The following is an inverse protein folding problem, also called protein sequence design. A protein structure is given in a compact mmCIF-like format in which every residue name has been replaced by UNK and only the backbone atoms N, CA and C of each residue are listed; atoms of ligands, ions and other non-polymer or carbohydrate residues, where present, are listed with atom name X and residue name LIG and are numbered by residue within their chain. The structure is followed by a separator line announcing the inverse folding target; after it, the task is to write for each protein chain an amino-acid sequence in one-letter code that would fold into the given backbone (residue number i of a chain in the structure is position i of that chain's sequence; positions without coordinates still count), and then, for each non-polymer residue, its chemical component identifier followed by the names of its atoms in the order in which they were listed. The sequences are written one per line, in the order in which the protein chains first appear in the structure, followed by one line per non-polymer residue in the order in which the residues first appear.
data_IF_026553115813
#
_entry.id   IF_026553115813
#
_cell.length_a   1.000
_cell.length_b   1.000
_cell.length_c   1.000
_cell.angle_alpha   90.00
_cell.angle_beta   90.00
_cell.angle_gamma   90.00
#
_symmetry.space_group_name_H-M   'P 1'
#
loop_
_entity.id
_entity.type
_entity.pdbx_description
1 polymer ?
#
# COMPACT_ATOMS: atom_id res chain seq x y z
N UNK A 1 47.87 -17.59 -16.01
CA UNK A 1 47.72 -17.91 -14.37
C UNK A 1 47.59 -16.50 -14.01
N UNK A 2 46.54 -16.65 -12.31
CA UNK A 2 45.16 -17.31 -12.32
C UNK A 2 44.02 -16.06 -11.91
N UNK A 3 43.13 -15.85 -11.83
CA UNK A 3 42.56 -15.74 -10.38
C UNK A 3 40.69 -16.21 -10.74
N UNK A 4 40.97 -17.54 -9.96
CA UNK A 4 39.33 -18.11 -10.02
C UNK A 4 38.45 -16.99 -8.94
N UNK A 5 37.26 -17.16 -9.02
CA UNK A 5 36.15 -15.98 -8.31
C UNK A 5 35.30 -17.22 -8.26
N UNK A 6 35.11 -18.50 -7.50
CA UNK A 6 33.95 -18.42 -7.11
C UNK A 6 32.94 -17.92 -6.23
N UNK A 7 31.93 -17.24 -6.20
CA UNK A 7 31.00 -16.94 -5.46
C UNK A 7 29.75 -17.70 -5.55
N UNK A 8 30.32 -18.96 -5.09
CA UNK A 8 29.10 -18.94 -3.56
C UNK A 8 28.47 -18.84 -2.71
N UNK A 9 27.10 -18.49 -3.08
CA UNK A 9 26.48 -17.96 -1.57
C UNK A 9 24.70 -17.75 -2.07
N UNK A 10 23.84 -18.25 -1.44
CA UNK A 10 23.37 -18.66 -0.65
C UNK A 10 21.56 -18.39 -0.04
N UNK A 11 20.57 -19.85 -0.99
CA UNK A 11 19.26 -19.82 -0.86
C UNK A 11 19.45 -20.98 0.08
N UNK A 12 19.58 -20.58 1.74
CA UNK A 12 19.94 -21.95 2.20
C UNK A 12 18.20 -22.39 2.62
N UNK A 13 18.23 -23.25 1.67
CA UNK A 13 17.71 -24.19 2.20
C UNK A 13 17.81 -25.30 3.08
N UNK A 14 17.75 -24.82 4.57
CA UNK A 14 17.19 -25.64 5.36
C UNK A 14 17.02 -27.39 5.02
N UNK A 15 17.83 -27.97 4.77
CA UNK A 15 18.06 -29.35 4.53
C UNK A 15 17.31 -30.03 5.93
N UNK A 16 16.11 -30.41 6.56
CA UNK A 16 15.42 -30.91 7.75
C UNK A 16 16.50 -32.08 7.83
N UNK A 17 17.51 -32.08 8.71
CA UNK A 17 18.16 -33.05 8.88
C UNK A 17 17.62 -33.51 10.42
N UNK A 18 16.68 -34.69 10.53
CA UNK A 18 16.48 -35.38 11.54
C UNK A 18 17.50 -35.47 12.40
N UNK A 19 17.41 -35.22 14.14
CA UNK A 19 18.38 -35.62 14.89
C UNK A 19 17.96 -37.14 15.49
N UNK A 20 18.33 -38.01 14.95
CA UNK A 20 19.11 -39.50 16.05
C UNK A 20 18.86 -38.86 17.29
N UNK A 21 17.95 -39.53 18.04
CA UNK A 21 18.35 -39.79 19.18
C UNK A 21 17.63 -41.30 19.73
N UNK A 22 18.84 -42.01 19.52
CA UNK A 22 18.98 -43.31 20.56
C UNK A 22 18.26 -43.75 22.17
N UNK A 23 17.44 -44.59 21.99
CA UNK A 23 16.94 -45.33 22.90
C UNK A 23 15.44 -45.89 22.49
N UNK A 24 15.40 -47.14 23.47
CA UNK A 24 14.17 -47.98 22.61
C UNK A 24 13.43 -48.15 23.78
N UNK A 25 11.99 -48.92 23.49
CA UNK A 25 10.87 -49.35 23.99
C UNK A 25 9.63 -48.21 24.73
N UNK A 26 8.46 -48.82 23.86
CA UNK A 26 7.96 -49.76 23.16
C UNK A 26 6.41 -49.46 22.80
N UNK A 27 5.47 -50.32 21.53
CA UNK A 27 5.02 -50.65 21.06
C UNK A 27 3.24 -49.84 21.54
N UNK A 28 2.75 -49.19 20.39
CA UNK A 28 1.28 -49.61 19.87
C UNK A 28 1.03 -48.94 18.61
N UNK A 29 0.13 -49.54 17.82
CA UNK A 29 -0.36 -49.41 16.30
C UNK A 29 -1.14 -48.21 16.57
N UNK A 30 -1.14 -46.80 15.81
CA UNK A 30 -2.70 -46.92 14.67
C UNK A 30 -2.12 -46.12 13.60
N UNK A 31 -2.68 -45.91 12.65
CA UNK A 31 -2.51 -45.14 11.24
C UNK A 31 -2.78 -43.44 11.18
N UNK A 32 -1.63 -43.19 10.15
CA UNK A 32 -1.83 -41.60 10.16
C UNK A 32 -2.94 -41.29 8.81
N UNK A 33 -3.96 -40.33 8.92
CA UNK A 33 -4.67 -39.75 7.93
C UNK A 33 -4.07 -38.45 7.35
N UNK A 34 -3.75 -38.90 6.64
CA UNK A 34 -3.32 -37.74 5.55
C UNK A 34 -3.94 -36.40 5.82
N UNK A 35 -2.82 -35.40 6.40
CA UNK A 35 -3.24 -34.03 6.56
C UNK A 35 -2.24 -32.82 5.62
N UNK A 36 -2.95 -32.71 4.35
CA UNK A 36 -1.78 -31.75 3.34
C UNK A 36 -1.18 -30.53 3.79
N UNK A 37 -0.24 -31.10 4.10
CA UNK A 37 0.85 -29.55 4.39
C UNK A 37 0.98 -28.76 3.12
N UNK A 38 -0.31 -27.72 3.19
CA UNK A 38 -0.40 -26.16 2.40
C UNK A 38 1.30 -25.79 3.05
N UNK A 39 2.05 -25.50 1.72
CA UNK A 39 3.13 -24.64 1.84
C UNK A 39 3.13 -23.32 1.86
N UNK A 40 2.99 -22.97 3.29
CA UNK A 40 3.41 -21.81 3.73
C UNK A 40 4.01 -20.79 3.44
N UNK A 41 4.15 -19.69 2.78
CA UNK A 41 4.92 -19.06 3.12
C UNK A 41 6.00 -18.47 4.14
N UNK A 42 7.07 -18.13 4.35
CA UNK A 42 7.84 -18.00 5.99
C UNK A 42 7.47 -16.71 6.18
N UNK A 43 6.67 -17.14 7.43
CA UNK A 43 6.55 -15.74 8.37
C UNK A 43 7.32 -14.89 8.50
N UNK A 44 8.60 -14.61 8.24
CA UNK A 44 9.85 -13.79 8.60
C UNK A 44 9.63 -12.92 7.38
N UNK A 45 9.64 -13.45 6.22
CA UNK A 45 9.46 -12.67 4.71
C UNK A 45 8.21 -12.69 4.09
N UNK A 46 7.12 -12.25 5.00
CA UNK A 46 5.68 -11.96 3.77
C UNK A 46 5.62 -10.37 3.48
N UNK A 47 4.97 -10.66 2.94
CA UNK A 47 4.45 -8.95 2.20
C UNK A 47 3.05 -9.11 2.66
N UNK A 48 2.73 -7.83 3.17
CA UNK A 48 1.22 -7.52 3.15
C UNK A 48 0.34 -6.87 1.90
N UNK A 49 -1.00 -6.98 1.54
CA UNK A 49 -1.38 -6.81 0.80
C UNK A 49 -3.18 -6.07 1.41
N UNK A 50 -3.55 -4.80 1.12
CA UNK A 50 -5.12 -4.87 0.72
C UNK A 50 -5.61 -5.60 -0.36
N UNK A 51 -6.37 -6.43 0.24
CA UNK A 51 -7.04 -7.20 -0.51
C UNK A 51 -8.32 -7.22 -0.82
N UNK A 52 -9.10 -6.57 -1.91
CA UNK A 52 -10.50 -6.07 -1.97
C UNK A 52 -11.50 -7.48 -1.92
N UNK A 53 -11.03 -8.42 -2.37
CA UNK A 53 -12.26 -9.47 -2.37
C UNK A 53 -11.89 -9.66 -0.71
N UNK A 54 -11.23 -9.84 -0.34
CA UNK A 54 -10.91 -9.98 1.54
C UNK A 54 -11.46 -8.74 2.18
N UNK A 55 -12.11 -7.80 1.54
CA UNK A 55 -11.86 -6.52 2.18
C UNK A 55 -11.12 -6.14 3.35
N UNK A 56 -9.94 -6.60 3.38
CA UNK A 56 -9.07 -6.84 4.72
C UNK A 56 -7.03 -7.25 4.59
N UNK A 57 -6.64 -6.23 5.35
CA UNK A 57 -4.91 -6.76 4.90
C UNK A 57 -4.64 -8.27 4.89
N UNK A 58 -4.09 -8.64 3.89
CA UNK A 58 -3.66 -10.30 3.96
C UNK A 58 -2.53 -10.64 3.77
N UNK A 59 -1.71 -11.30 4.01
CA UNK A 59 -0.82 -12.00 2.90
C UNK A 59 -0.62 -12.08 2.06
N UNK A 60 0.80 -11.42 1.22
CA UNK A 60 0.55 -11.61 0.03
C UNK A 60 1.60 -12.32 -0.62
N UNK A 61 2.22 -12.93 -1.36
CA UNK A 61 2.68 -13.34 -2.24
C UNK A 61 3.44 -12.79 -3.68
N UNK A 62 4.96 -12.51 -3.60
CA UNK A 62 5.47 -11.82 -4.72
C UNK A 62 4.99 -13.10 -6.29
N UNK A 63 4.69 -12.32 -7.36
CA UNK A 63 4.79 -12.62 -8.53
C UNK A 63 5.39 -11.95 -9.71
N UNK A 64 5.91 -12.44 -10.52
CA UNK A 64 6.62 -12.10 -11.52
C UNK A 64 6.35 -12.40 -12.73
N UNK A 65 6.09 -11.42 -14.15
CA UNK A 65 5.61 -11.96 -15.29
C UNK A 65 6.68 -10.96 -15.81
N UNK A 66 6.33 -11.20 -17.39
CA UNK A 66 7.28 -10.67 -18.85
C UNK A 66 6.18 -9.37 -18.78
N UNK A 67 6.97 -8.17 -19.24
CA UNK A 67 6.56 -6.97 -19.37
C UNK A 67 5.88 -7.14 -20.62
N UNK A 68 6.16 -7.55 -21.76
CA UNK A 68 5.84 -7.79 -23.09
C UNK A 68 4.37 -9.13 -23.21
N UNK A 69 4.75 -10.34 -22.96
CA UNK A 69 3.30 -11.16 -23.10
C UNK A 69 2.70 -11.55 -21.85
N UNK A 70 2.95 -10.61 -20.54
CA UNK A 70 2.65 -10.97 -19.06
C UNK A 70 2.64 -12.76 -19.20
N UNK A 71 3.35 -13.28 -19.77
CA UNK A 71 3.62 -15.27 -19.19
C UNK A 71 4.11 -14.69 -17.37
N UNK A 72 4.31 -15.83 -17.09
CA UNK A 72 4.70 -15.90 -15.70
C UNK A 72 6.03 -16.76 -16.18
N UNK A 73 6.38 -17.78 -17.18
CA UNK A 73 7.55 -18.34 -17.50
C UNK A 73 8.82 -17.90 -18.15
N UNK A 74 9.19 -16.89 -16.65
CA UNK A 74 10.24 -15.95 -16.72
C UNK A 74 11.67 -16.38 -15.84
N UNK A 75 12.27 -15.77 -16.04
CA UNK A 75 14.30 -16.03 -15.02
C UNK A 75 14.14 -15.07 -14.87
N UNK A 76 14.44 -14.49 -13.55
CA UNK A 76 14.60 -12.98 -12.80
C UNK A 76 16.15 -13.15 -13.50
N UNK A 77 16.87 -12.18 -14.10
CA UNK A 77 18.09 -11.76 -13.79
C UNK A 77 19.39 -11.55 -12.87
N UNK A 78 18.14 -10.90 -11.54
CA UNK A 78 18.77 -9.78 -10.20
C UNK A 78 17.79 -10.00 -9.42
N UNK A 79 17.88 -10.48 -8.40
CA UNK A 79 16.97 -10.67 -7.35
C UNK A 79 16.84 -9.28 -6.60
N UNK A 80 15.10 -9.22 -6.56
CA UNK A 80 14.83 -7.94 -6.03
C UNK A 80 15.13 -7.82 -4.63
N UNK A 81 16.00 -6.76 -4.18
CA UNK A 81 16.68 -5.99 -2.92
C UNK A 81 15.72 -4.89 -1.87
N UNK A 82 14.93 -4.15 -3.00
CA UNK A 82 14.15 -3.08 -2.27
C UNK A 82 12.99 -3.20 -2.87
N UNK A 83 12.09 -2.66 -1.94
CA UNK A 83 10.79 -2.13 -2.52
C UNK A 83 10.69 -1.44 -4.04
N UNK A 84 11.67 -0.84 -4.52
CA UNK A 84 11.35 0.30 -5.68
C UNK A 84 11.66 -0.69 -6.52
N UNK A 85 12.63 -1.64 -6.77
CA UNK A 85 12.69 -2.99 -7.80
C UNK A 85 11.11 -3.93 -7.87
N UNK A 86 10.20 -3.86 -6.85
CA UNK A 86 9.08 -4.48 -7.16
C UNK A 86 8.02 -3.80 -7.32
N UNK A 87 8.17 -2.26 -7.03
CA UNK A 87 7.03 -1.03 -7.36
C UNK A 87 7.36 -1.11 -8.65
N UNK A 88 8.38 0.13 -8.84
CA UNK A 88 8.45 0.56 -10.16
C UNK A 88 8.41 -0.09 -11.49
N UNK A 89 8.00 -0.02 -12.97
CA UNK A 89 8.57 -0.68 -13.83
C UNK A 89 9.94 -0.68 -14.41
N UNK A 90 10.18 -1.54 -15.15
CA UNK A 90 12.17 -1.80 -15.77
C UNK A 90 12.88 -1.56 -14.59
N UNK A 91 12.98 -1.55 -13.73
CA UNK A 91 13.83 -1.99 -12.40
C UNK A 91 14.94 -3.46 -13.45
N UNK A 92 14.13 -4.57 -13.40
CA UNK A 92 14.81 -6.09 -13.31
C UNK A 92 14.18 -6.69 -14.63
N UNK A 93 15.56 -6.82 -15.11
CA UNK A 93 14.98 -7.58 -16.62
C UNK A 93 15.25 -9.29 -16.58
N UNK A 94 14.30 -10.08 -17.40
CA UNK A 94 13.82 -11.19 -17.41
C UNK A 94 14.29 -11.83 -18.39
N UNK A 95 14.71 -13.18 -18.17
CA UNK A 95 14.68 -13.86 -19.81
C UNK A 95 13.43 -14.58 -20.23
N UNK A 96 12.87 -14.24 -21.03
CA UNK A 96 10.95 -14.74 -21.62
C UNK A 96 11.54 -15.97 -22.04
N UNK A 97 10.23 -17.18 -21.12
CA UNK A 97 10.38 -18.30 -22.26
C UNK A 97 9.18 -18.04 -23.48
N UNK A 98 8.85 -17.43 -23.17
CA UNK A 98 7.79 -17.59 -24.08
C UNK A 98 7.95 -16.29 -25.45
N UNK A 99 8.91 -15.27 -25.35
CA UNK A 99 9.46 -14.63 -26.10
C UNK A 99 10.98 -14.66 -27.07
N UNK A 100 11.12 -14.93 -26.36
CA UNK A 100 12.76 -16.10 -26.44
C UNK A 100 13.99 -15.12 -26.30
N UNK A 101 13.36 -13.49 -25.74
CA UNK A 101 14.67 -12.27 -25.54
C UNK A 101 14.42 -12.30 -24.40
N UNK A 102 15.25 -11.19 -23.77
CA UNK A 102 15.05 -10.25 -22.92
C UNK A 102 14.19 -9.17 -22.48
N UNK A 103 13.29 -8.93 -21.31
CA UNK A 103 12.56 -8.18 -21.40
C UNK A 103 12.11 -7.89 -19.92
N UNK A 104 11.29 -6.93 -19.73
CA UNK A 104 11.60 -6.78 -18.02
C UNK A 104 10.48 -7.06 -17.32
N UNK A 105 10.89 -7.30 -15.78
CA UNK A 105 10.02 -8.11 -15.22
C UNK A 105 8.64 -7.06 -14.61
N UNK A 106 7.68 -7.58 -14.36
CA UNK A 106 6.23 -7.06 -14.03
C UNK A 106 5.95 -7.58 -12.73
N UNK A 107 6.01 -7.17 -11.35
CA UNK A 107 5.48 -7.67 -10.25
C UNK A 107 4.43 -7.41 -9.73
N UNK A 108 4.05 -8.21 -9.21
CA UNK A 108 2.36 -8.16 -8.74
C UNK A 108 2.30 -9.01 -7.22
N UNK A 109 1.76 -8.31 -6.41
CA UNK A 109 1.31 -9.26 -5.27
C UNK A 109 0.13 -9.41 -5.28
N UNK A 110 -0.25 -11.27 -4.57
CA UNK A 110 -1.41 -11.93 -4.85
C UNK A 110 -1.92 -12.31 -3.59
N UNK A 111 -2.70 -12.02 -2.68
CA UNK A 111 -3.16 -12.10 -1.58
C UNK A 111 -3.69 -13.92 -1.63
N UNK A 112 -2.54 -14.27 0.00
CA UNK A 112 -2.51 -15.70 -0.05
C UNK A 112 -3.91 -16.48 0.40
N UNK A 113 -4.57 -16.00 0.54
CA UNK A 113 -5.83 -16.10 1.10
C UNK A 113 -6.66 -17.03 -0.30
N UNK A 114 -6.91 -15.49 -1.19
CA UNK A 114 -8.01 -15.43 -2.08
C UNK A 114 -6.97 -15.52 -3.21
N UNK A 115 -5.69 -15.51 -3.04
CA UNK A 115 -5.20 -15.69 -5.01
C UNK A 115 -5.13 -14.38 -5.68
N UNK A 116 -6.33 -13.54 -5.51
CA UNK A 116 -6.80 -12.21 -6.13
C UNK A 116 -5.35 -11.13 -6.23
N UNK A 117 -5.70 -10.32 -6.82
CA UNK A 117 -3.99 -9.79 -7.63
C UNK A 117 -4.98 -7.94 -5.90
N UNK A 118 -3.72 -7.60 -5.09
CA UNK A 118 -3.79 -7.00 -4.09
C UNK A 118 -2.94 -5.56 -3.43
N UNK A 119 -3.08 -4.21 -3.46
CA UNK A 119 -2.83 -2.95 -3.55
C UNK A 119 -1.65 -3.82 -2.56
N UNK A 120 0.14 -3.58 -2.42
CA UNK A 120 0.93 -3.97 -1.61
C UNK A 120 1.18 -2.40 -0.80
N UNK A 121 1.26 -2.92 0.92
CA UNK A 121 1.19 -2.11 1.63
C UNK A 121 2.90 -1.82 2.27
N UNK A 122 3.47 -1.36 1.53
CA UNK A 122 5.35 -0.89 1.82
C UNK A 122 5.21 -0.67 3.41
N UNK A 123 4.56 -0.29 3.51
CA UNK A 123 4.33 0.53 5.04
C UNK A 123 4.03 -0.35 6.56
N UNK A 124 4.13 -1.77 6.16
CA UNK A 124 3.61 -3.26 7.27
C UNK A 124 5.03 -4.17 6.61
N UNK A 125 5.56 -4.68 8.65
CA UNK A 125 6.20 -5.27 8.38
C UNK A 125 5.62 -6.34 9.54
N UNK A 126 5.77 -7.32 8.97
CA UNK A 126 5.66 -8.63 10.19
C UNK A 126 5.88 -8.34 12.00
N UNK A 127 5.47 -8.33 12.80
CA UNK A 127 5.79 -8.34 14.24
C UNK A 127 6.68 -9.13 14.86
N UNK A 128 7.51 -9.87 13.92
CA UNK A 128 8.47 -11.18 14.73
C UNK A 128 9.61 -11.45 15.86
N UNK A 129 9.84 -9.91 16.24
CA UNK A 129 10.95 -9.59 17.29
C UNK A 129 9.97 -8.83 18.35
N UNK A 130 8.44 -9.24 18.70
CA UNK A 130 8.23 -8.77 19.51
C UNK A 130 7.72 -7.11 19.82
N UNK A 131 7.76 -6.58 18.99
CA UNK A 131 8.12 -5.06 19.25
C UNK A 131 6.82 -4.24 19.72
N UNK A 132 6.84 -3.79 20.45
CA UNK A 132 5.64 -2.68 21.28
C UNK A 132 5.04 -1.61 20.19
N UNK A 133 4.07 -1.31 20.45
CA UNK A 133 3.03 0.04 19.61
C UNK A 133 3.84 1.18 20.09
N UNK A 134 4.34 2.16 19.56
CA UNK A 134 4.51 3.46 19.88
C UNK A 134 3.56 4.31 20.72
N UNK A 135 2.46 4.03 20.62
CA UNK A 135 0.88 4.51 21.36
C UNK A 135 0.69 3.58 22.27
N UNK A 136 0.18 2.29 21.95
CA UNK A 136 -0.63 2.24 22.98
C UNK A 136 0.45 1.41 23.90
N UNK A 137 1.52 1.15 23.90
CA UNK A 137 2.81 0.53 24.08
C UNK A 137 2.38 -1.09 24.58
N UNK A 138 1.23 -1.83 23.76
CA UNK A 138 1.40 -3.22 23.65
C UNK A 138 2.17 -3.93 22.75
N UNK A 139 2.37 -5.09 22.75
CA UNK A 139 2.41 -5.98 22.25
C UNK A 139 1.87 -6.76 20.93
N UNK A 140 1.77 -7.06 19.77
CA UNK A 140 1.03 -7.61 18.97
C UNK A 140 1.76 -8.23 18.23
N UNK A 141 1.17 -9.74 18.13
CA UNK A 141 2.19 -10.56 17.11
C UNK A 141 1.28 -10.77 15.63
N UNK A 142 1.17 -10.02 14.92
CA UNK A 142 0.61 -9.76 14.29
C UNK A 142 1.17 -9.42 13.08
N UNK A 143 1.15 -7.55 12.47
CA UNK A 143 1.93 -6.86 11.82
C UNK A 143 1.92 -5.32 12.80
N UNK A 144 2.90 -4.81 12.29
CA UNK A 144 2.97 -3.12 12.71
C UNK A 144 3.15 -2.13 11.05
N UNK A 145 2.83 -0.96 11.52
CA UNK A 145 2.93 0.22 10.54
C UNK A 145 4.20 0.59 10.87
N UNK A 146 5.31 0.49 10.07
CA UNK A 146 6.66 1.40 9.58
C UNK A 146 6.66 2.47 8.30
N UNK A 147 6.12 3.60 9.25
CA UNK A 147 6.61 5.00 7.94
C UNK A 147 7.74 5.08 7.36
N UNK A 148 8.54 4.58 8.02
CA UNK A 148 10.16 4.47 7.33
C UNK A 148 11.11 5.14 8.74
N UNK A 149 10.51 4.97 10.32
CA UNK A 149 11.29 5.97 10.62
C UNK A 149 11.41 4.91 12.14
N UNK A 150 10.98 3.29 11.92
CA UNK A 150 11.06 2.57 12.82
C UNK A 150 10.38 3.08 14.32
N UNK A 151 9.49 3.69 14.25
CA UNK A 151 7.75 4.45 15.08
C UNK A 151 6.83 3.02 14.75
N UNK A 152 7.17 1.72 15.55
CA UNK A 152 5.96 1.04 15.28
C UNK A 152 4.68 1.20 15.53
N UNK A 153 3.52 1.19 14.74
CA UNK A 153 2.63 1.44 14.98
C UNK A 153 1.67 0.69 15.25
N UNK A 154 0.48 -0.11 15.76
CA UNK A 154 -0.38 -1.52 15.05
C UNK A 154 -1.97 -0.48 14.49
N UNK A 155 -2.29 -1.68 14.08
CA UNK A 155 -3.64 -1.29 13.80
C UNK A 155 -4.79 -0.26 14.01
N UNK A 156 -4.94 -0.69 15.23
CA UNK A 156 -6.01 -0.28 16.20
C UNK A 156 -5.83 1.14 15.97
N UNK A 157 -4.22 1.76 16.74
CA UNK A 157 -3.94 2.58 16.99
C UNK A 157 -3.98 3.43 15.34
N UNK A 158 -3.45 2.99 14.31
CA UNK A 158 -3.21 3.34 13.22
C UNK A 158 -4.86 4.22 12.39
N UNK A 159 -5.40 3.21 12.98
CA UNK A 159 -7.14 3.33 12.64
C UNK A 159 -7.22 4.62 13.40
N UNK A 160 -7.35 4.95 14.09
CA UNK A 160 -7.15 5.65 15.60
C UNK A 160 -6.94 6.68 15.10
N UNK A 161 -5.42 7.04 14.55
CA UNK A 161 -4.82 8.04 14.40
C UNK A 161 -5.45 8.80 12.55
N UNK A 162 -5.66 7.95 11.97
CA UNK A 162 -6.70 8.08 10.89
C UNK A 162 -8.04 8.33 10.92
N UNK A 163 -8.60 8.49 12.02
CA UNK A 163 -10.27 8.96 12.40
C UNK A 163 -9.78 10.60 12.96
N UNK A 164 -8.84 10.56 14.07
CA UNK A 164 -8.59 12.17 14.28
C UNK A 164 -8.28 12.81 13.30
N UNK A 165 -7.48 12.33 12.71
CA UNK A 165 -6.75 13.31 11.18
C UNK A 165 -8.47 13.69 10.53
N UNK A 166 -8.92 12.85 10.02
CA UNK A 166 -10.20 13.23 8.93
C UNK A 166 -11.09 13.71 10.07
N UNK A 167 -11.73 13.91 11.17
CA UNK A 167 -12.45 14.51 11.66
C UNK A 167 -11.76 15.90 12.08
N UNK A 168 -10.19 16.10 12.30
CA UNK A 168 -9.97 17.04 12.69
C UNK A 168 -8.80 17.80 11.42
N UNK A 169 -9.41 17.67 10.32
CA UNK A 169 -8.55 17.91 9.09
C UNK A 169 -6.81 18.11 9.10
N UNK A 170 -6.22 16.92 10.00
CA UNK A 170 -4.97 17.20 10.23
C UNK A 170 -3.99 16.60 8.89
N UNK A 171 -4.52 15.71 8.01
CA UNK A 171 -3.64 15.45 6.92
C UNK A 171 -3.16 16.65 6.15
N UNK A 172 -2.16 16.16 5.46
CA UNK A 172 -1.02 17.33 5.06
C UNK A 172 -1.07 17.10 3.80
N UNK A 173 -0.80 17.91 2.49
CA UNK A 173 0.10 17.66 1.24
C UNK A 173 1.53 17.40 1.45
N UNK A 174 1.79 16.08 1.26
CA UNK A 174 3.19 15.84 1.06
C UNK A 174 3.64 15.40 -0.24
N UNK A 175 4.27 16.42 -1.31
CA UNK A 175 4.50 15.60 -2.79
C UNK A 175 5.79 14.96 -2.80
N UNK A 176 5.71 13.43 -3.36
CA UNK A 176 4.75 13.46 -4.54
C UNK A 176 3.65 12.62 -4.14
N UNK A 177 3.67 11.96 -2.66
CA UNK A 177 2.75 11.45 -2.25
C UNK A 177 1.09 11.64 -2.12
N UNK A 178 0.84 12.87 -2.34
CA UNK A 178 -0.32 13.36 -2.16
C UNK A 178 -0.74 13.97 -0.56
N UNK A 179 -2.23 13.49 -0.72
CA UNK A 179 -2.58 13.97 1.21
C UNK A 179 -2.53 12.86 1.97
N UNK A 180 -2.16 12.88 2.97
CA UNK A 180 -1.40 12.21 3.60
C UNK A 180 -1.18 12.13 5.05
N UNK A 181 -0.94 11.27 5.97
CA UNK A 181 -0.71 11.41 7.81
C UNK A 181 0.42 11.21 7.58
N UNK A 182 1.23 12.05 8.55
CA UNK A 182 2.48 11.95 9.22
C UNK A 182 2.78 10.82 10.67
N UNK A 183 3.59 10.76 10.88
CA UNK A 183 4.34 9.70 11.92
C UNK A 183 3.37 10.13 13.27
N UNK A 184 2.62 9.29 13.76
CA UNK A 184 2.44 10.02 15.27
C UNK A 184 3.29 10.17 16.03
N UNK A 185 4.22 9.71 16.33
CA UNK A 185 5.38 10.02 16.91
C UNK A 185 5.56 11.58 16.74
N UNK A 186 6.01 12.35 18.51
CA UNK A 186 6.45 13.63 18.20
C UNK A 186 7.24 14.34 17.70
N UNK A 187 7.30 14.85 16.83
CA UNK A 187 8.52 15.12 16.10
C UNK A 187 8.91 15.12 14.59
N UNK A 188 8.59 13.80 14.87
CA UNK A 188 8.52 12.71 13.46
C UNK A 188 7.74 13.46 12.47
N UNK A 189 8.29 13.42 10.83
CA UNK A 189 7.75 13.90 9.67
C UNK A 189 8.09 12.77 8.70
N UNK A 190 8.31 11.76 8.93
CA UNK A 190 8.30 10.55 7.95
C UNK A 190 6.50 10.38 7.64
N UNK A 191 6.28 10.32 6.34
CA UNK A 191 4.58 9.95 5.68
C UNK A 191 4.14 8.89 5.25
N UNK A 192 3.21 8.61 5.00
CA UNK A 192 2.81 7.20 4.69
C UNK A 192 2.96 7.56 3.18
N UNK A 193 3.54 6.74 2.25
CA UNK A 193 3.94 7.07 1.06
C UNK A 193 3.00 6.54 -0.11
N UNK A 194 2.02 5.91 0.20
CA UNK A 194 0.72 4.87 -0.11
C UNK A 194 -0.51 4.92 0.04
N UNK A 195 -1.19 5.92 -0.26
CA UNK A 195 -2.90 5.76 0.04
C UNK A 195 -3.67 4.21 0.12
N UNK A 196 -3.44 3.51 -0.61
CA UNK A 196 -4.13 2.09 -0.31
C UNK A 196 -3.92 1.57 0.95
N UNK A 197 -2.45 2.36 1.98
CA UNK A 197 -3.02 1.93 3.71
C UNK A 197 -3.83 2.93 4.42
N UNK A 198 -4.72 3.15 3.88
CA UNK A 198 -6.00 3.84 4.34
C UNK A 198 -7.14 3.59 4.00
N UNK A 199 -7.35 2.27 3.25
CA UNK A 199 -8.56 1.88 3.17
C UNK A 199 -8.78 0.92 4.21
N UNK A 200 -7.40 0.56 5.58
CA UNK A 200 -8.22 0.60 7.06
C UNK A 200 -9.12 1.19 7.48
N UNK A 201 -9.75 2.30 7.24
CA UNK A 201 -10.83 3.22 7.70
C UNK A 201 -11.93 2.42 7.52
N UNK A 202 -11.96 1.54 6.24
CA UNK A 202 -13.33 1.13 5.78
C UNK A 202 -13.70 2.06 4.92
N UNK A 203 -14.62 1.64 4.04
CA UNK A 203 -15.32 2.50 2.36
C UNK A 203 -15.88 3.76 2.67
N UNK A 204 -16.59 3.60 3.50
CA UNK A 204 -17.62 4.98 3.93
C UNK A 204 -16.10 5.91 3.76
N UNK A 205 -15.84 6.00 4.82
CA UNK A 205 -14.76 7.18 5.66
C UNK A 205 -13.30 6.94 4.41
N UNK A 206 -12.76 5.90 3.70
CA UNK A 206 -12.27 6.16 2.97
C UNK A 206 -12.76 7.03 1.68
N UNK A 207 -13.83 6.64 1.26
CA UNK A 207 -14.49 7.77 0.04
C UNK A 207 -14.98 9.60 0.85
N UNK A 208 -14.84 8.92 1.89
CA UNK A 208 -15.06 10.59 2.45
C UNK A 208 -13.34 11.29 2.89
N UNK A 209 -12.63 10.67 2.80
CA UNK A 209 -10.87 10.96 2.91
C UNK A 209 -10.72 11.18 1.78
N UNK A 210 -10.68 10.66 0.44
CA UNK A 210 -10.71 11.14 -1.24
C UNK A 210 -11.70 11.94 -1.66
N UNK A 211 -12.68 11.93 -1.43
CA UNK A 211 -13.41 13.73 -1.40
C UNK A 211 -12.70 14.84 -1.09
N UNK A 212 -11.89 14.58 0.34
CA UNK A 212 -11.46 15.92 1.13
C UNK A 212 -9.91 16.05 0.55
N UNK A 213 -9.33 14.99 0.16
CA UNK A 213 -8.08 15.13 -0.42
C UNK A 213 -8.54 16.11 -1.69
N UNK A 214 -9.30 15.58 -3.03
CA UNK A 214 -9.58 16.44 -3.64
C UNK A 214 -10.28 17.40 -3.84
N UNK A 215 -11.21 17.79 -2.90
CA UNK A 215 -11.68 19.29 -2.68
C UNK A 215 -10.10 20.37 -2.03
N UNK A 216 -9.56 19.33 -1.13
CA UNK A 216 -8.10 20.48 -0.62
C UNK A 216 -6.80 20.93 -1.64
N UNK A 217 -6.84 19.77 -2.37
CA UNK A 217 -6.20 19.96 -3.77
C UNK A 217 -6.35 20.95 -4.86
N UNK A 218 -7.82 21.58 -4.88
CA UNK A 218 -8.69 21.54 -5.86
C UNK A 218 -8.44 23.73 -5.26
N UNK A 219 -8.66 23.38 -3.78
CA UNK A 219 -8.65 24.53 -2.93
C UNK A 219 -7.45 25.57 -2.82
N UNK A 220 -6.18 24.47 -3.31
CA UNK A 220 -4.72 25.05 -3.02
C UNK A 220 -4.14 25.75 -4.55
N UNK A 221 -4.95 25.54 -5.34
CA UNK A 221 -4.62 25.58 -6.72
C UNK A 221 -5.28 26.92 -7.35
N UNK A 222 -4.68 28.17 -8.05
CA UNK A 222 -4.86 29.06 -8.24
C UNK A 222 -6.23 29.52 -9.50
N UNK A 223 -6.34 27.93 -10.17
CA UNK A 223 -7.04 26.97 -11.08
C UNK A 223 -8.29 26.35 -11.04
N UNK A 224 -8.19 25.87 -9.22
CA UNK A 224 -9.36 25.41 -8.83
C UNK A 224 -10.74 26.33 -8.40
N UNK A 225 -11.96 25.93 -8.95
CA UNK A 225 -12.85 26.46 -8.87
C UNK A 225 -14.22 25.16 -8.28
N UNK A 226 -15.05 25.52 -7.29
CA UNK A 226 -15.94 25.41 -6.33
C UNK A 226 -17.08 26.09 -7.28
N UNK A 227 -18.32 24.90 -7.26
CA UNK A 227 -19.69 25.48 -8.15
C UNK A 227 -20.15 26.00 -6.60
N UNK A 228 -20.81 27.53 -6.74
CA UNK A 228 -21.14 28.07 -5.68
C UNK A 228 -22.61 27.89 -5.38
N UNK A 229 -23.48 26.60 -6.44
CA UNK A 229 -24.70 26.47 -6.09
C UNK A 229 -25.00 25.47 -5.08
N UNK A 230 -25.50 25.43 -3.91
CA UNK A 230 -25.60 24.81 -2.68
C UNK A 230 -26.46 23.68 -3.29
N UNK A 231 -27.23 22.66 -4.06
CA UNK A 231 -27.48 21.72 -4.80
C UNK A 231 -25.99 20.84 -5.83
N UNK A 232 -24.58 21.82 -5.71
CA UNK A 232 -23.83 21.05 -6.53
C UNK A 232 -22.80 21.23 -5.83
N UNK A 233 -21.97 19.42 -5.56
CA UNK A 233 -20.55 19.55 -5.06
C UNK A 233 -19.40 19.64 -5.75
N UNK A 234 -19.72 19.90 -6.82
CA UNK A 234 -18.59 19.99 -7.92
C UNK A 234 -17.55 20.53 -7.47
N UNK A 235 -15.96 20.17 -7.41
CA UNK A 235 -14.79 21.07 -7.63
C UNK A 235 -14.32 20.72 -8.95
N UNK A 236 -13.45 21.53 -9.72
CA UNK A 236 -13.01 21.24 -11.10
C UNK A 236 -11.52 22.00 -10.77
N UNK A 237 -11.16 22.14 -12.09
CA UNK A 237 -9.78 22.95 -12.28
C UNK A 237 -10.37 23.73 -13.89
N UNK A 238 -9.90 25.24 -13.95
CA UNK A 238 -10.84 25.76 -14.99
C UNK A 238 -9.36 25.89 -15.88
N UNK A 239 -9.32 25.43 -16.96
CA UNK A 239 -8.36 25.78 -18.19
C UNK A 239 -8.99 27.26 -18.95
N UNK A 240 -7.55 28.21 -19.41
CA UNK A 240 -7.34 29.73 -19.35
C UNK A 240 -7.10 29.72 -20.72
N UNK A 241 -8.58 29.21 -21.64
CA UNK A 241 -8.79 29.93 -22.83
C UNK A 241 -9.81 31.20 -22.54
N UNK A 242 -8.96 32.51 -23.04
CA UNK A 242 -9.60 33.66 -22.60
C UNK A 242 -10.55 33.84 -21.38
N UNK A 243 -9.97 35.04 -20.38
CA UNK A 243 -10.21 35.20 -18.90
C UNK A 243 -11.84 36.28 -18.56
N UNK A 244 -12.74 35.67 -19.45
CA UNK A 244 -13.67 36.76 -18.83
C UNK A 244 -14.20 36.35 -17.23
N UNK A 245 -13.54 35.37 -16.62
CA UNK A 245 -14.13 35.11 -15.10
C UNK A 245 -15.13 33.69 -15.46
N UNK A 246 -15.92 34.26 -16.40
CA UNK A 246 -17.45 33.40 -16.47
C UNK A 246 -17.00 32.14 -16.51
N UNK A 247 -17.48 31.02 -15.89
CA UNK A 247 -17.08 29.68 -16.25
C UNK A 247 -18.38 28.83 -15.81
N UNK A 248 -18.97 27.60 -16.85
CA UNK A 248 -19.80 26.85 -16.47
C UNK A 248 -18.94 25.67 -15.26
N UNK A 249 -20.26 25.12 -14.51
CA UNK A 249 -20.11 24.04 -13.78
C UNK A 249 -20.14 22.78 -14.95
N UNK A 250 -19.17 21.24 -14.78
CA UNK A 250 -18.84 20.24 -15.71
C UNK A 250 -20.02 19.61 -15.53
N UNK A 251 -20.70 19.53 -13.93
CA UNK A 251 -21.72 18.49 -13.54
C UNK A 251 -23.47 19.56 -13.75
N UNK A 252 -23.67 20.12 -13.26
CA UNK A 252 -24.82 20.70 -13.06
C UNK A 252 -25.18 22.35 -14.35
N UNK A 253 -24.33 22.25 -15.19
CA UNK A 253 -23.81 23.22 -16.22
C UNK A 253 -24.19 24.74 -16.35
N UNK A 254 -24.49 24.95 -14.88
CA UNK A 254 -25.04 26.66 -14.66
C UNK A 254 -23.99 27.02 -14.89
N UNK A 255 -23.81 28.57 -15.42
CA UNK A 255 -22.81 29.73 -15.34
C UNK A 255 -22.40 30.08 -14.28
N UNK A 256 -21.45 30.75 -13.91
CA UNK A 256 -21.19 31.36 -13.15
C UNK A 256 -19.86 32.43 -12.82
N UNK A 257 -19.57 33.38 -12.18
CA UNK A 257 -18.08 33.50 -11.96
C UNK A 257 -17.08 33.23 -10.89
N UNK A 258 -16.02 32.90 -11.57
CA UNK A 258 -14.80 32.33 -10.67
C UNK A 258 -14.68 33.12 -9.64
N UNK A 259 -14.00 34.78 -9.75
CA UNK A 259 -13.89 35.29 -8.96
C UNK A 259 -14.60 35.45 -7.48
N UNK A 260 -15.91 35.23 -7.08
CA UNK A 260 -16.32 35.20 -6.29
C UNK A 260 -15.95 34.79 -4.95
N UNK A 261 -15.75 35.27 -3.73
CA UNK A 261 -14.20 35.09 -2.58
C UNK A 261 -15.34 33.55 -2.48
N UNK A 262 -14.04 32.84 -2.74
CA UNK A 262 -13.67 31.51 -2.68
C UNK A 262 -13.51 31.23 -1.01
N UNK A 263 -13.32 31.80 0.06
CA UNK A 263 -13.72 32.01 1.17
C UNK A 263 -15.29 31.87 1.71
N UNK A 264 -16.56 32.55 1.03
CA UNK A 264 -17.61 32.40 1.12
C UNK A 264 -18.18 30.82 0.66
N UNK A 265 -17.92 30.90 -0.38
CA UNK A 265 -18.34 29.32 -0.80
C UNK A 265 -18.08 28.11 -0.09
N UNK A 266 -16.62 28.09 0.65
CA UNK A 266 -15.99 27.11 1.28
C UNK A 266 -16.82 26.92 3.47
N UNK A 267 -17.05 27.96 3.49
CA UNK A 267 -17.87 28.52 4.00
C UNK A 267 -19.20 27.37 4.73
N UNK A 268 -19.75 27.86 2.78
CA UNK A 268 -21.51 27.57 3.04
C UNK A 268 -21.55 25.85 3.14
N UNK A 269 -20.42 25.44 2.09
CA UNK A 269 -20.00 23.60 2.20
C UNK A 269 -19.40 23.39 3.65
N UNK A 270 -18.61 23.66 4.02
CA UNK A 270 -18.88 23.02 5.71
C UNK A 270 -19.56 23.52 6.30
N UNK A 271 -20.58 23.92 6.27
CA UNK A 271 -21.72 23.87 7.48
C UNK A 271 -22.68 22.68 7.12
N UNK A 272 -22.53 22.05 6.25
CA UNK A 272 -23.56 21.16 5.23
C UNK A 272 -23.00 20.37 5.20
N UNK A 273 -21.85 19.44 5.39
CA UNK A 273 -21.17 18.68 6.20
C UNK A 273 -20.56 17.87 7.24
#
# INVERSE_FOLDING_TARGET
MPLISTFRSLIVFVENQQPSASVARAASSDSPSESQVARGTPEIGSFYVWCKTCNDIRRGKLRVYCSECASSAVLVRTEPSCWRDVTRSKQIQVDCEECKSVEYAVFRFKCVKCNEIGAVLSHISGNWEHVECSVCLDEHNTYLFDLGCHHMVCRQCFVECLNVALEETKFVFRPPYGYTITCPYPGCERCITDVHHFHVLGDEKYERYQKIAAEKLVAMDDQGVFCPYPDCSASFFWEVENDDGKTSCPECLRLFCRYKPRHFILKRKMKNL
#
